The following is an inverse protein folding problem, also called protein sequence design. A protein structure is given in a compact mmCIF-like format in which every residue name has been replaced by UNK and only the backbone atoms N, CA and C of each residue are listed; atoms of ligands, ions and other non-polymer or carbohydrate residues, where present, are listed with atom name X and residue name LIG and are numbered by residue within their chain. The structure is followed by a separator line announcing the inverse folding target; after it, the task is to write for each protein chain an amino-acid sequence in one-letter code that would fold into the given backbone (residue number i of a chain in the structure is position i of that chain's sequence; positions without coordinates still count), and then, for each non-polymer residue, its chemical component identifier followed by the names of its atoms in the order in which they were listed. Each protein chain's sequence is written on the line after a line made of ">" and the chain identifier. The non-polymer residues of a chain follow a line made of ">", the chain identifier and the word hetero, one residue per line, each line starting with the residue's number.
data_IF_885254408034
#
_entry.id   IF_885254408034
#
_cell.length_a   1.000
_cell.length_b   1.000
_cell.length_c   1.000
_cell.angle_alpha   90.00
_cell.angle_beta   90.00
_cell.angle_gamma   90.00
#
_symmetry.space_group_name_H-M   'P 1'
#
loop_
_entity.id
_entity.type
_entity.pdbx_description
1 polymer ?
#
# COMPACT_ATOMS: atom_id res chain seq x y z
N UNK A 1 -7.15 21.87 -3.59
CA UNK A 1 -6.45 23.23 -2.55
C UNK A 1 -5.75 23.06 -1.50
N UNK A 2 -5.45 21.74 -1.02
CA UNK A 2 -4.74 21.38 0.42
C UNK A 2 -3.25 21.13 -0.38
N UNK A 3 -3.08 20.07 -1.68
CA UNK A 3 -2.22 19.70 -2.30
C UNK A 3 -1.38 20.59 -2.74
N UNK A 4 -1.70 21.54 -4.12
CA UNK A 4 -1.39 22.84 -4.28
C UNK A 4 -0.18 23.68 -3.08
N UNK A 5 -0.78 23.45 -2.14
CA UNK A 5 -0.30 24.25 -0.80
C UNK A 5 1.37 23.83 -0.67
N UNK A 6 0.82 22.58 -0.82
CA UNK A 6 2.23 21.69 -0.11
C UNK A 6 3.44 21.36 -1.29
N UNK A 7 2.62 21.25 -2.44
CA UNK A 7 3.37 21.21 -3.93
C UNK A 7 4.42 22.64 -3.87
N UNK A 8 3.70 24.11 -3.55
CA UNK A 8 4.26 25.28 -3.24
C UNK A 8 5.64 25.42 -2.24
N UNK A 9 5.39 25.01 -1.34
CA UNK A 9 6.10 24.88 -0.26
C UNK A 9 7.54 24.47 -0.60
N UNK A 10 7.48 23.56 -1.50
CA UNK A 10 8.94 22.23 -1.92
C UNK A 10 9.82 23.23 -3.40
N UNK A 11 9.01 24.59 -4.07
CA UNK A 11 9.46 24.90 -4.84
C UNK A 11 10.08 26.28 -4.56
N UNK A 12 10.07 26.68 -3.40
CA UNK A 12 10.74 28.23 -3.00
C UNK A 12 12.07 28.62 -2.08
N UNK A 13 13.08 26.96 -2.29
CA UNK A 13 13.91 27.13 -1.53
C UNK A 13 15.27 26.87 -2.47
N UNK A 14 15.81 27.61 -2.92
CA UNK A 14 17.37 27.81 -3.94
C UNK A 14 18.11 26.67 -3.50
N UNK A 15 17.70 25.35 -4.54
CA UNK A 15 18.89 24.02 -4.68
C UNK A 15 18.74 24.51 -6.03
N UNK A 16 20.49 25.03 -6.54
CA UNK A 16 20.59 24.85 -7.83
C UNK A 16 21.44 23.42 -8.34
N UNK A 17 20.58 23.13 -9.29
CA UNK A 17 20.76 21.61 -9.43
C UNK A 17 21.71 21.37 -10.13
N UNK A 18 23.28 20.79 -9.66
CA UNK A 18 23.58 19.88 -10.40
C UNK A 18 22.81 18.80 -10.44
N UNK A 19 22.85 18.28 -11.95
CA UNK A 19 22.28 16.91 -12.47
C UNK A 19 23.30 16.19 -12.39
N UNK A 20 23.19 15.38 -10.71
CA UNK A 20 23.19 14.03 -10.93
C UNK A 20 23.20 13.03 -9.44
N UNK A 21 22.28 12.26 -9.54
CA UNK A 21 22.19 10.82 -8.85
C UNK A 21 21.80 11.83 -6.60
N UNK A 22 20.40 12.23 -6.93
CA UNK A 22 19.50 11.95 -5.50
C UNK A 22 18.59 11.39 -5.80
N UNK A 23 18.70 10.27 -5.69
CA UNK A 23 17.33 9.18 -5.60
C UNK A 23 17.25 9.12 -4.10
N UNK A 24 16.68 9.71 -3.51
CA UNK A 24 15.85 9.99 -2.17
C UNK A 24 16.17 8.23 -1.42
N UNK A 25 16.63 7.72 -1.07
CA UNK A 25 16.90 6.15 -0.44
C UNK A 25 16.14 6.32 0.54
N UNK A 26 14.55 5.67 0.15
CA UNK A 26 13.52 5.54 1.74
C UNK A 26 13.99 4.13 2.02
N UNK A 27 13.94 4.31 3.28
CA UNK A 27 13.69 3.00 4.07
C UNK A 27 13.11 1.64 4.06
N UNK A 28 13.46 0.82 3.26
CA UNK A 28 12.49 -0.81 3.29
C UNK A 28 11.24 -0.51 4.30
N UNK A 29 10.85 -0.09 5.78
CA UNK A 29 10.14 0.00 6.74
C UNK A 29 9.69 1.11 6.59
N UNK A 30 9.98 2.15 5.76
CA UNK A 30 9.10 3.70 5.48
C UNK A 30 7.67 2.95 5.37
N UNK A 31 7.21 2.59 4.42
CA UNK A 31 5.55 1.92 4.13
C UNK A 31 5.08 1.53 6.01
N UNK A 32 5.89 0.37 6.28
CA UNK A 32 5.38 -0.24 7.24
C UNK A 32 5.00 0.73 8.45
N UNK A 33 6.16 1.42 8.58
CA UNK A 33 6.25 2.31 9.57
C UNK A 33 5.02 3.51 10.13
N UNK A 34 5.21 4.04 8.74
CA UNK A 34 3.88 4.64 8.19
C UNK A 34 2.71 4.49 8.58
N UNK A 35 2.25 2.88 8.46
CA UNK A 35 0.27 2.67 8.59
C UNK A 35 0.88 2.34 10.08
N UNK A 36 1.81 1.80 10.80
CA UNK A 36 1.57 1.37 12.42
C UNK A 36 1.53 2.67 12.73
N UNK A 37 2.18 3.47 12.39
CA UNK A 37 1.98 5.40 13.23
C UNK A 37 0.48 5.72 12.86
N UNK A 38 -0.22 5.57 11.72
CA UNK A 38 -1.26 6.25 11.37
C UNK A 38 -2.27 5.34 12.32
N UNK A 39 -2.33 3.70 12.15
CA UNK A 39 -3.27 3.03 13.73
C UNK A 39 -2.72 3.35 14.46
N UNK A 40 -2.33 3.53 15.13
CA UNK A 40 -1.34 3.56 16.68
C UNK A 40 -1.78 5.18 16.93
N UNK A 41 -1.82 5.85 15.88
CA UNK A 41 -2.24 7.89 15.89
C UNK A 41 -0.96 8.58 16.87
N UNK A 42 0.20 7.69 16.65
CA UNK A 42 1.36 8.07 17.47
C UNK A 42 2.55 7.79 16.80
N UNK A 43 3.74 8.74 16.62
CA UNK A 43 4.68 8.28 15.91
C UNK A 43 5.93 8.92 16.93
N UNK A 44 6.87 7.56 17.64
CA UNK A 44 8.33 7.83 18.61
C UNK A 44 9.18 6.82 17.68
N UNK A 45 10.32 7.16 18.11
CA UNK A 45 11.48 6.18 17.98
C UNK A 45 11.48 4.99 19.10
N UNK A 46 11.12 5.04 20.30
CA UNK A 46 10.31 3.89 21.16
C UNK A 46 9.69 3.03 20.44
N UNK A 47 8.97 3.84 19.89
CA UNK A 47 7.36 3.15 18.90
C UNK A 47 8.26 2.24 18.10
N UNK A 48 9.03 2.10 16.78
CA UNK A 48 9.48 1.72 16.10
C UNK A 48 10.74 0.57 16.38
N UNK A 49 11.14 1.28 17.81
CA UNK A 49 12.38 0.19 18.27
C UNK A 49 11.58 -1.01 18.61
N UNK A 50 10.44 -0.78 19.62
CA UNK A 50 9.66 -2.30 20.32
C UNK A 50 8.85 -2.96 19.06
N UNK A 51 8.51 -2.19 17.94
CA UNK A 51 7.80 -3.25 16.33
C UNK A 51 8.60 -3.74 15.30
N UNK A 52 9.41 -2.73 15.40
CA UNK A 52 10.02 -3.51 14.11
C UNK A 52 11.91 -4.27 14.31
N UNK A 53 12.16 -3.96 15.95
CA UNK A 53 12.93 -4.42 16.30
C UNK A 53 14.71 -3.77 15.56
N UNK A 54 14.36 -2.53 15.19
CA UNK A 54 15.51 -1.64 14.69
C UNK A 54 16.23 -1.30 15.73
N UNK A 55 17.47 -0.64 15.50
CA UNK A 55 18.05 0.26 16.31
C UNK A 55 17.90 1.46 16.12
N UNK A 56 18.49 2.26 17.10
CA UNK A 56 17.97 4.19 17.08
C UNK A 56 18.25 4.52 16.18
N UNK A 57 19.41 4.89 15.61
CA UNK A 57 19.70 5.54 14.35
C UNK A 57 19.32 5.34 13.11
N UNK A 58 18.40 3.67 12.93
CA UNK A 58 17.43 3.87 12.16
C UNK A 58 16.30 4.23 12.14
N UNK A 59 15.58 3.79 13.44
CA UNK A 59 14.45 4.28 13.97
C UNK A 59 14.04 5.92 13.42
N UNK A 60 15.28 6.36 13.96
CA UNK A 60 15.25 7.72 14.03
C UNK A 60 15.20 8.73 12.34
N UNK A 61 16.07 8.11 11.59
CA UNK A 61 16.05 8.20 10.23
C UNK A 61 14.71 8.29 9.86
N UNK A 62 13.86 7.11 10.27
CA UNK A 62 12.36 6.50 8.96
C UNK A 62 11.48 7.73 9.48
N UNK A 63 11.71 8.50 10.94
CA UNK A 63 10.71 9.38 11.45
C UNK A 63 11.27 10.82 10.46
N UNK A 64 12.20 10.85 10.40
CA UNK A 64 13.25 11.83 9.86
C UNK A 64 12.54 12.00 8.10
N UNK A 65 12.31 10.87 7.93
CA UNK A 65 11.79 10.38 6.69
C UNK A 65 10.08 10.77 6.75
N UNK A 66 9.61 10.31 7.44
CA UNK A 66 8.30 10.52 7.83
C UNK A 66 7.58 12.34 8.01
N UNK A 67 8.57 12.93 8.67
CA UNK A 67 8.67 14.13 8.65
C UNK A 67 8.89 15.15 7.78
N UNK A 68 9.51 14.72 6.80
CA UNK A 68 10.00 15.40 5.11
C UNK A 68 8.87 14.97 4.63
N UNK A 69 7.99 13.53 4.41
CA UNK A 69 6.84 13.64 3.76
C UNK A 69 5.81 13.92 4.36
N UNK A 70 5.89 14.81 5.30
CA UNK A 70 4.57 15.52 5.85
C UNK A 70 3.62 14.55 6.38
N UNK A 71 4.11 13.23 6.69
CA UNK A 71 3.29 12.30 7.27
C UNK A 71 3.17 12.58 8.72
N UNK A 72 3.88 13.06 9.36
CA UNK A 72 3.70 13.34 10.52
C UNK A 72 4.12 14.49 11.34
N UNK A 73 4.16 15.40 12.20
CA UNK A 73 4.48 16.68 12.74
C UNK A 73 5.69 17.03 12.75
N UNK A 74 6.40 18.11 11.92
CA UNK A 74 8.09 18.17 13.28
C UNK A 74 7.50 18.80 14.63
N UNK A 75 7.99 18.39 14.99
CA UNK A 75 8.21 18.52 16.99
C UNK A 75 9.24 18.05 17.63
N UNK A 76 9.75 19.10 17.57
CA UNK A 76 11.71 18.70 18.21
C UNK A 76 11.89 18.34 19.81
N UNK A 77 10.80 19.16 20.25
CA UNK A 77 10.80 18.89 21.51
C UNK A 77 9.92 17.93 22.02
N UNK A 78 9.13 16.52 21.40
CA UNK A 78 8.27 16.32 22.02
C UNK A 78 8.62 14.85 21.73
N UNK A 79 8.53 13.76 22.95
CA UNK A 79 8.76 12.10 22.87
C UNK A 79 7.94 11.25 21.93
N UNK A 80 6.67 12.37 21.38
CA UNK A 80 6.35 11.60 20.11
C UNK A 80 5.20 12.43 19.49
N UNK A 81 5.01 12.60 18.02
CA UNK A 81 4.84 13.64 17.12
C UNK A 81 3.35 12.73 16.73
N UNK A 82 3.01 13.56 16.22
CA UNK A 82 1.42 13.92 15.37
C UNK A 82 1.44 13.23 14.66
N UNK A 83 0.26 12.71 14.27
CA UNK A 83 -0.04 12.08 12.29
C UNK A 83 -0.90 12.91 12.01
N UNK A 84 -0.31 13.32 10.96
CA UNK A 84 -0.99 14.32 9.90
C UNK A 84 -2.13 13.80 8.40
N UNK A 85 -1.70 12.46 8.17
CA UNK A 85 -2.61 12.25 7.25
C UNK A 85 -2.97 11.33 7.68
N UNK A 86 -3.99 10.48 6.92
CA UNK A 86 -5.11 9.41 7.01
C UNK A 86 -4.14 8.43 6.38
N UNK A 87 -4.94 6.77 6.40
CA UNK A 87 -4.45 5.81 5.46
C UNK A 87 -4.37 6.49 3.96
N UNK A 88 -5.91 7.00 3.13
CA UNK A 88 -5.68 6.88 2.19
C UNK A 88 -4.69 7.80 1.76
N UNK A 89 -4.51 9.20 2.51
CA UNK A 89 -3.55 10.68 1.75
C UNK A 89 -2.12 9.62 1.86
N UNK A 90 -1.52 8.77 2.41
CA UNK A 90 -0.42 7.95 3.00
C UNK A 90 -0.23 7.16 1.57
N UNK A 91 -1.01 6.15 1.23
CA UNK A 91 -1.31 5.80 0.55
C UNK A 91 -0.99 6.10 -0.74
N UNK A 92 -1.49 7.40 -1.32
CA UNK A 92 -1.67 7.95 -2.29
C UNK A 92 -0.30 8.96 -2.23
N UNK A 93 0.37 9.40 -1.58
CA UNK A 93 1.42 9.90 -1.23
C UNK A 93 2.79 9.19 -1.60
N UNK A 94 2.97 7.71 -1.36
CA UNK A 94 3.55 7.08 -1.23
C UNK A 94 3.56 6.08 -2.23
N UNK A 95 2.44 6.36 -3.32
CA UNK A 95 2.28 6.05 -4.83
C UNK A 95 2.87 6.96 -5.47
N UNK A 96 2.89 8.47 -5.23
CA UNK A 96 3.77 9.39 -5.72
C UNK A 96 5.18 8.95 -5.16
N UNK A 97 5.80 9.00 -4.82
CA UNK A 97 6.82 9.03 -4.04
C UNK A 97 7.86 7.76 -5.04
N UNK A 98 7.38 6.81 -5.05
CA UNK A 98 7.93 5.71 -5.65
C UNK A 98 8.01 5.30 -7.09
N UNK A 99 6.68 6.10 -7.83
CA UNK A 99 6.81 6.16 -8.61
C UNK A 99 7.86 7.98 -9.62
N UNK A 100 8.36 8.18 -8.62
CA UNK A 100 9.51 9.62 -8.82
C UNK A 100 10.81 8.94 -8.27
N UNK A 101 10.66 8.13 -7.28
CA UNK A 101 12.38 8.45 -6.83
C UNK A 101 12.72 6.96 -7.14
N UNK A 102 12.23 5.63 -7.22
CA UNK A 102 12.51 4.24 -7.44
C UNK A 102 13.07 3.71 -8.05
N UNK A 103 14.84 3.26 -7.63
CA UNK A 103 15.41 2.69 -8.33
C UNK A 103 15.60 1.37 -7.76
N UNK A 104 15.06 0.68 -7.48
CA UNK A 104 14.87 -1.07 -6.75
C UNK A 104 16.54 -1.37 -6.45
N UNK A 105 17.12 -1.55 -5.10
CA UNK A 105 18.72 -2.27 -5.22
C UNK A 105 18.55 -3.57 -6.07
N UNK A 106 19.44 -3.98 -6.86
CA UNK A 106 19.65 -4.94 -7.45
C UNK A 106 18.99 -6.59 -6.93
N UNK A 107 17.47 -6.17 -7.86
CA UNK A 107 17.03 -7.09 -8.44
C UNK A 107 17.43 -7.73 -9.61
N UNK A 108 18.38 -8.68 -9.47
CA UNK A 108 18.36 -9.48 -10.53
C UNK A 108 17.26 -10.23 -11.86
N UNK A 109 16.55 -9.15 -12.28
CA UNK A 109 15.38 -9.34 -13.42
C UNK A 109 16.10 -10.78 -14.63
N UNK A 110 15.59 -11.66 -13.92
CA UNK A 110 15.60 -13.11 -14.71
C UNK A 110 14.57 -12.03 -15.76
N UNK A 111 14.91 -12.20 -16.50
CA UNK A 111 14.15 -11.57 -17.62
C UNK A 111 12.90 -12.62 -17.75
N UNK A 112 12.14 -12.96 -17.92
CA UNK A 112 11.46 -13.80 -18.49
C UNK A 112 10.42 -12.65 -19.45
N UNK A 113 10.19 -12.43 -20.43
CA UNK A 113 9.11 -12.01 -21.32
C UNK A 113 7.75 -11.74 -21.06
N UNK A 114 7.96 -10.79 -20.24
CA UNK A 114 6.34 -10.11 -19.85
C UNK A 114 5.49 -9.92 -21.56
N UNK A 115 3.92 -10.44 -21.22
CA UNK A 115 3.29 -10.66 -22.60
C UNK A 115 2.48 -9.66 -22.30
N UNK A 116 2.22 -8.78 -23.72
CA UNK A 116 1.73 -7.23 -23.88
C UNK A 116 0.48 -6.84 -22.48
N UNK A 117 -0.22 -8.68 -21.71
CA UNK A 117 -1.13 -8.33 -21.13
C UNK A 117 -0.81 -7.67 -19.44
N UNK A 118 0.16 -8.17 -19.69
CA UNK A 118 0.96 -7.51 -18.08
C UNK A 118 1.27 -5.70 -17.42
N UNK A 119 0.98 -5.50 -18.71
CA UNK A 119 1.65 -4.24 -18.33
C UNK A 119 -0.05 -3.00 -18.66
N UNK A 120 -0.72 -3.66 -18.49
CA UNK A 120 -2.37 -3.42 -18.63
C UNK A 120 -2.61 -2.72 -17.63
N UNK A 121 -2.73 -3.28 -16.32
CA UNK A 121 -3.04 -3.12 -14.91
C UNK A 121 -1.89 -2.27 -14.01
N UNK A 122 -0.54 -2.14 -14.29
CA UNK A 122 0.76 -1.89 -14.08
C UNK A 122 0.63 0.16 -13.97
N UNK A 123 -0.29 0.38 -15.01
CA UNK A 123 -0.23 2.00 -14.96
C UNK A 123 -2.07 2.26 -14.80
N UNK A 124 -2.82 1.69 -13.95
CA UNK A 124 -3.86 1.89 -13.50
C UNK A 124 -3.91 2.93 -12.27
N UNK A 125 -4.86 3.62 -12.02
CA UNK A 125 -4.85 4.01 -11.09
C UNK A 125 -5.92 3.42 -9.60
N UNK A 126 -5.38 3.75 -8.58
CA UNK A 126 -6.07 2.74 -7.32
C UNK A 126 -7.73 2.48 -8.52
N UNK A 127 -8.49 3.59 -8.13
CA UNK A 127 -9.85 3.43 -8.53
C UNK A 127 -10.12 2.52 -10.12
N UNK A 128 -9.29 3.00 -11.26
CA UNK A 128 -9.47 1.87 -12.27
C UNK A 128 -9.14 0.53 -12.20
N UNK A 129 -8.34 0.20 -10.95
CA UNK A 129 -7.94 -0.95 -10.70
C UNK A 129 -8.52 -1.51 -9.83
N UNK A 130 -9.77 -1.07 -8.98
CA UNK A 130 -10.89 -1.95 -8.49
C UNK A 130 -11.50 -2.09 -9.38
N UNK A 131 -11.89 -1.22 -10.16
CA UNK A 131 -13.23 -1.41 -11.47
C UNK A 131 -12.58 -2.52 -12.25
N UNK A 132 -11.44 -2.71 -12.84
CA UNK A 132 -10.64 -3.77 -13.42
C UNK A 132 -10.75 -4.85 -12.69
N UNK A 133 -10.70 -5.02 -11.54
CA UNK A 133 -10.67 -6.16 -10.66
C UNK A 133 -12.23 -6.70 -10.64
N UNK A 134 -13.37 -5.66 -10.04
CA UNK A 134 -14.82 -6.19 -10.49
C UNK A 134 -15.26 -6.93 -11.42
N UNK A 135 -14.59 -6.24 -12.39
CA UNK A 135 -15.04 -6.72 -14.31
C UNK A 135 -14.29 -8.49 -14.09
N UNK A 136 -13.09 -8.34 -14.30
CA UNK A 136 -12.15 -9.34 -13.70
C UNK A 136 -12.89 -10.52 -12.89
N UNK A 137 -13.56 -10.66 -12.04
CA UNK A 137 -14.39 -11.50 -11.08
C UNK A 137 -15.33 -11.69 -11.66
N UNK A 138 -16.10 -11.06 -12.27
CA UNK A 138 -17.63 -11.06 -13.10
C UNK A 138 -17.20 -12.19 -14.02
N UNK A 139 -16.13 -11.92 -14.87
CA UNK A 139 -15.61 -13.22 -15.78
C UNK A 139 -14.98 -14.13 -15.20
N UNK A 140 -14.92 -14.28 -14.12
CA UNK A 140 -14.38 -15.04 -13.33
C UNK A 140 -15.47 -16.29 -12.63
N UNK A 141 -16.58 -16.40 -13.11
CA UNK A 141 -17.62 -16.86 -12.12
C UNK A 141 -18.33 -16.25 -10.94
N UNK A 142 -17.56 -15.19 -10.56
CA UNK A 142 -18.24 -14.55 -9.28
C UNK A 142 -19.20 -13.85 -9.67
N UNK A 143 -20.46 -13.74 -9.08
CA UNK A 143 -21.38 -13.20 -8.86
C UNK A 143 -22.26 -12.13 -7.66
N UNK A 144 -23.28 -10.97 -7.62
CA UNK A 144 -23.00 -10.27 -6.88
C UNK A 144 -22.26 -9.29 -6.66
N UNK A 145 -21.12 -9.22 -7.88
CA UNK A 145 -19.84 -8.19 -7.63
C UNK A 145 -19.95 -6.48 -7.63
N UNK A 146 -20.04 -6.24 -6.20
CA UNK A 146 -19.97 -4.17 -6.01
C UNK A 146 -18.73 -3.84 -5.72
N UNK A 147 -18.47 -2.81 -6.63
CA UNK A 147 -17.41 -1.94 -5.53
C UNK A 147 -18.37 -0.87 -4.59
N UNK A 148 -17.27 -0.85 -3.77
CA UNK A 148 -17.93 -0.37 -2.41
C UNK A 148 -17.71 1.14 -2.57
N UNK A 149 -18.46 2.42 -2.01
CA UNK A 149 -18.21 3.52 -1.39
C UNK A 149 -17.38 4.35 -0.74
N UNK A 150 -15.91 4.99 -1.25
CA UNK A 150 -15.05 5.26 -0.38
C UNK A 150 -15.38 5.84 0.92
N UNK A 151 -16.81 6.01 1.48
CA UNK A 151 -16.90 6.88 3.06
C UNK A 151 -17.11 5.96 3.80
N UNK A 152 -17.36 4.37 3.55
CA UNK A 152 -16.85 3.60 5.15
C UNK A 152 -16.88 2.49 4.68
N UNK A 153 -15.80 1.86 3.84
CA UNK A 153 -15.39 0.57 2.97
C UNK A 153 -14.83 0.25 3.89
N UNK A 154 -14.41 0.31 5.29
CA UNK A 154 -13.17 -0.45 5.74
C UNK A 154 -12.03 -0.83 5.64
N UNK A 155 -11.92 -0.70 3.91
CA UNK A 155 -10.96 -0.75 3.24
C UNK A 155 -10.93 -2.09 2.60
N UNK A 156 -12.29 -2.06 2.60
CA UNK A 156 -12.67 -3.21 1.36
C UNK A 156 -13.45 -2.36 -0.08
N UNK A 157 -12.60 -3.33 -0.82
CA UNK A 157 -13.05 -1.83 -2.39
C UNK A 157 -14.25 -2.91 -2.76
N UNK A 158 -14.33 -4.36 -2.79
CA UNK A 158 -15.20 -5.07 -3.47
C UNK A 158 -15.97 -5.93 -2.88
N UNK A 159 -17.39 -6.18 -2.94
CA UNK A 159 -17.83 -7.61 -2.49
C UNK A 159 -18.45 -8.36 -3.53
N UNK A 160 -17.94 -9.66 -3.28
CA UNK A 160 -18.40 -10.63 -4.34
C UNK A 160 -18.77 -11.55 -3.66
N UNK A 161 -19.64 -12.53 -4.54
CA UNK A 161 -19.79 -14.00 -4.24
C UNK A 161 -19.51 -15.46 -5.03
N UNK A 162 -19.09 -16.65 -4.29
CA UNK A 162 -18.55 -17.72 -5.78
C UNK A 162 -19.43 -19.19 -4.89
N UNK A 163 -19.62 -19.73 -5.50
CA UNK A 163 -20.27 -20.80 -4.39
C UNK A 163 -20.60 -20.88 -3.33
N UNK A 164 -21.41 -20.44 -3.24
CA UNK A 164 -22.23 -19.83 -2.00
C UNK A 164 -21.73 -18.93 -0.87
N UNK A 165 -20.27 -18.79 -1.15
CA UNK A 165 -19.26 -17.89 0.36
C UNK A 165 -19.37 -16.58 -0.77
N UNK A 166 -19.16 -15.70 0.65
CA UNK A 166 -19.21 -14.18 0.75
C UNK A 166 -17.95 -13.76 0.17
N UNK A 167 -17.16 -12.60 -0.74
CA UNK A 167 -16.30 -11.93 -0.26
C UNK A 167 -15.98 -10.93 -0.03
N UNK A 168 -15.15 -10.44 0.76
CA UNK A 168 -14.25 -9.16 1.18
C UNK A 168 -13.19 -8.83 0.56
N UNK A 169 -13.13 -8.04 -0.42
CA UNK A 169 -11.83 -8.00 -1.13
C UNK A 169 -10.96 -6.08 -1.47
N UNK A 170 -10.15 -6.28 -0.21
CA UNK A 170 -9.27 -5.32 -0.74
C UNK A 170 -8.65 -5.33 -1.94
N UNK A 171 -8.36 -4.11 -2.75
CA UNK A 171 -7.72 -4.17 -3.83
C UNK A 171 -6.59 -2.92 -4.03
N UNK A 172 -5.04 -3.60 -4.02
CA UNK A 172 -3.91 -2.72 -4.09
C UNK A 172 -2.96 -2.62 -5.29
N UNK A 173 -3.42 -0.83 -6.25
CA UNK A 173 -2.54 -1.36 -7.41
C UNK A 173 -1.42 -0.55 -6.70
N UNK A 174 -0.23 -1.24 -6.77
CA UNK A 174 1.09 -0.83 -6.13
C UNK A 174 2.31 -0.75 -6.72
N UNK A 175 3.52 -0.18 -7.26
CA UNK A 175 4.48 -0.64 -7.72
C UNK A 175 5.44 -1.27 -6.96
N UNK A 176 5.07 -1.23 -6.07
CA UNK A 176 6.23 -2.15 -4.37
C UNK A 176 5.16 -3.64 -3.78
N UNK A 177 5.81 -4.13 -3.39
CA UNK A 177 5.17 -5.36 -2.88
C UNK A 177 4.72 -4.93 -1.52
N UNK A 178 3.44 -5.77 -1.14
CA UNK A 178 2.52 -5.42 -0.25
C UNK A 178 2.62 -6.04 1.06
N UNK A 179 2.94 -5.18 1.83
CA UNK A 179 2.99 -5.46 3.58
C UNK A 179 1.97 -5.75 3.93
N UNK A 180 2.04 -5.78 5.63
CA UNK A 180 0.92 -7.00 6.71
C UNK A 180 -0.44 -5.61 6.64
N UNK A 181 0.09 -4.12 6.47
CA UNK A 181 -0.73 -3.55 6.87
C UNK A 181 -2.42 -4.06 5.90
N UNK A 182 -2.36 -4.54 5.16
CA UNK A 182 -3.28 -4.67 3.97
C UNK A 182 -3.69 -6.05 4.17
N UNK A 183 -3.57 -6.71 4.83
CA UNK A 183 -3.89 -7.89 5.29
C UNK A 183 -4.61 -7.69 6.58
N UNK A 184 -4.40 -6.92 7.77
CA UNK A 184 -5.21 -6.15 8.83
C UNK A 184 -6.33 -5.98 8.17
N UNK A 185 -6.14 -4.98 7.56
CA UNK A 185 -7.41 -4.25 7.04
C UNK A 185 -8.74 -5.18 6.06
N UNK A 186 -8.31 -6.03 5.08
CA UNK A 186 -8.96 -7.02 5.11
C UNK A 186 -9.64 -7.61 5.68
N UNK A 187 -8.83 -8.56 6.72
CA UNK A 187 -9.11 -8.96 7.95
C UNK A 187 -10.19 -8.25 8.75
N UNK A 188 -10.16 -7.21 9.01
CA UNK A 188 -10.95 -6.63 9.54
C UNK A 188 -12.45 -5.79 9.11
N UNK A 189 -12.29 -5.28 7.82
CA UNK A 189 -13.35 -5.29 6.86
C UNK A 189 -14.18 -6.72 6.54
N UNK A 190 -13.73 -7.70 6.90
CA UNK A 190 -14.23 -8.86 6.19
C UNK A 190 -15.45 -9.03 7.63
N UNK A 191 -14.45 -8.60 8.92
CA UNK A 191 -15.39 -9.14 9.90
C UNK A 191 -16.30 -8.25 10.33
N UNK A 192 -16.37 -6.87 10.04
CA UNK A 192 -17.15 -6.31 10.16
C UNK A 192 -18.59 -5.86 9.15
N UNK A 193 -18.44 -6.48 7.93
CA UNK A 193 -19.02 -6.79 7.00
C UNK A 193 -19.68 -8.09 7.14
N UNK A 194 -19.64 -8.95 7.87
CA UNK A 194 -19.43 -10.14 7.85
C UNK A 194 -19.48 -11.37 6.75
N UNK A 195 -18.51 -11.11 6.41
CA UNK A 195 -18.20 -11.71 5.28
C UNK A 195 -17.52 -12.89 5.67
N UNK A 196 -17.36 -14.32 4.71
CA UNK A 196 -16.80 -15.84 4.60
C UNK A 196 -15.46 -15.12 5.14
N UNK A 197 -15.03 -14.78 3.34
CA UNK A 197 -13.32 -15.20 3.39
C UNK A 197 -12.95 -13.80 3.23
N UNK A 198 -11.75 -13.23 3.37
CA UNK A 198 -11.23 -11.69 3.36
C UNK A 198 -10.12 -12.18 2.17
N UNK A 199 -9.94 -11.23 1.45
CA UNK A 199 -9.03 -11.19 0.13
C UNK A 199 -8.17 -10.15 -0.09
N UNK A 200 -6.95 -9.95 -0.25
CA UNK A 200 -6.15 -9.06 -0.40
C UNK A 200 -5.27 -9.13 -2.14
N UNK A 201 -5.85 -8.29 -3.42
CA UNK A 201 -5.90 -8.26 -4.64
C UNK A 201 -4.94 -7.55 -4.73
N UNK A 202 -3.45 -8.04 -5.71
CA UNK A 202 -2.69 -6.79 -5.79
C UNK A 202 -2.10 -7.06 -7.40
N UNK A 203 -1.71 -5.93 -8.01
CA UNK A 203 -0.76 -6.12 -9.15
C UNK A 203 0.94 -6.85 -8.80
N UNK A 204 0.50 -7.08 -7.45
CA UNK A 204 2.21 -7.14 -6.95
C UNK A 204 2.42 -8.17 -6.35
N UNK A 205 3.49 -8.29 -5.71
CA UNK A 205 3.66 -9.41 -4.80
C UNK A 205 3.72 -9.26 -3.34
N UNK A 206 3.70 -10.05 -2.40
CA UNK A 206 3.49 -9.93 -0.66
C UNK A 206 4.76 -10.38 0.10
N UNK A 207 5.26 -9.34 0.66
CA UNK A 207 6.56 -9.21 1.67
C UNK A 207 6.11 -10.93 2.41
N UNK A 208 7.45 -11.19 2.89
CA UNK A 208 6.85 -12.64 3.41
C UNK A 208 6.59 -12.44 5.46
N UNK A 209 6.35 -11.01 5.18
CA UNK A 209 5.67 -11.07 6.90
C UNK A 209 4.11 -11.21 6.55
N UNK A 210 3.60 -10.21 5.30
CA UNK A 210 2.57 -10.58 4.91
C UNK A 210 1.78 -11.83 4.93
N UNK A 211 2.69 -12.65 3.66
CA UNK A 211 1.96 -13.91 4.12
C UNK A 211 2.09 -14.69 5.33
N UNK A 212 3.15 -14.64 6.24
CA UNK A 212 2.84 -15.33 7.65
C UNK A 212 1.58 -14.45 8.21
N UNK A 213 1.29 -13.30 7.72
CA UNK A 213 -0.04 -12.99 8.78
C UNK A 213 -1.62 -13.49 7.97
N UNK A 214 -1.15 -13.47 6.67
CA UNK A 214 -2.30 -13.60 5.97
C UNK A 214 -2.50 -15.18 6.46
N UNK A 215 -1.85 -16.05 6.77
CA UNK A 215 -1.82 -17.36 7.21
C UNK A 215 -2.58 -17.31 8.41
N UNK A 216 -2.01 -16.46 9.67
CA UNK A 216 -2.95 -16.42 10.86
C UNK A 216 -4.04 -15.94 10.80
N UNK A 217 -4.21 -15.38 10.16
CA UNK A 217 -5.68 -14.07 9.87
C UNK A 217 -6.64 -15.23 8.97
N UNK A 218 -6.20 -16.01 8.50
CA UNK A 218 -6.89 -16.63 7.65
C UNK A 218 -7.19 -15.94 5.91
N UNK A 219 -6.54 -14.85 5.83
CA UNK A 219 -6.80 -13.73 4.57
C UNK A 219 -6.36 -14.64 3.59
N UNK A 220 -6.47 -15.03 2.31
CA UNK A 220 -6.32 -14.83 1.09
C UNK A 220 -5.61 -14.06 0.06
N UNK A 221 -4.44 -14.07 -0.22
CA UNK A 221 -3.36 -13.63 -0.93
C UNK A 221 -3.62 -14.27 -2.91
N UNK A 222 -4.41 -12.55 -3.63
CA UNK A 222 -4.27 -12.76 -4.80
C UNK A 222 -2.78 -12.03 -5.22
N UNK A 223 -1.81 -12.64 -5.66
CA UNK A 223 -0.67 -11.95 -5.85
C UNK A 223 -1.21 -11.64 -7.80
N UNK A 224 -0.12 -10.75 -7.82
CA UNK A 224 0.10 -10.85 -9.51
C UNK A 224 0.19 -11.85 -10.48
N UNK A 225 0.46 -13.64 -10.19
CA UNK A 225 0.70 -14.52 -10.95
C UNK A 225 -1.40 -14.89 -10.41
N UNK A 226 -1.85 -15.09 -9.44
CA UNK A 226 -3.37 -15.30 -9.32
C UNK A 226 -4.33 -14.39 -10.54
N UNK A 227 -3.35 -12.97 -10.05
CA UNK A 227 -4.11 -12.06 -11.47
C UNK A 227 -4.23 -12.36 -12.82
N UNK A 228 -3.18 -12.43 -13.09
CA UNK A 228 -2.72 -13.40 -14.48
C UNK A 228 -3.42 -14.55 -14.80
N UNK A 229 -3.13 -15.39 -13.86
CA UNK A 229 -4.28 -16.37 -14.40
C UNK A 229 -5.96 -16.30 -14.59
N UNK A 230 -6.04 -15.37 -13.34
CA UNK A 230 -7.69 -14.92 -13.35
C UNK A 230 -8.11 -14.32 -15.18
N UNK A 231 -6.80 -13.62 -15.95
CA UNK A 231 -7.25 -12.81 -16.70
C UNK A 231 -7.09 -13.95 -18.20
N UNK A 232 -6.75 -15.08 -18.00
CA UNK A 232 -6.46 -15.99 -18.87
C UNK A 232 -7.50 -17.69 -18.95
N UNK A 233 -8.77 -17.27 -17.80
CA UNK A 233 -9.28 -17.94 -17.59
C UNK A 233 -10.45 -17.93 -18.63
N UNK A 234 -10.76 -18.60 -19.85
CA UNK A 234 -11.59 -18.64 -20.72
C UNK A 234 -11.95 -19.98 -20.68
#
# INVERSE_FOLDING_TARGET
>A
MFFDKLLHKFKTDDFSVNNQDNVVQIDPYFYDVAMLCIDKNKASVDLLQKYFKIGYDRASKIIDQLTTYGVISSSPNSSSQKILMSYDDFDNLYFEIINNNYTPPDYVASANQLSPCDEQFDNMTGIDFEYFCADLLKKNNFINVSVTQKSADHGIDIFAEKDDISYAIQCKCYSSNIGNAAIQQAHTGKCIFHKDIAVVLTNQYFTAQAITEAEALGVKLWDRNKLQKMLHYN
#
